data_IF_697972751575
#
_entry.id   IF_697972751575
#
_cell.length_a   1.000
_cell.length_b   1.000
_cell.length_c   1.000
_cell.angle_alpha   90.00
_cell.angle_beta   90.00
_cell.angle_gamma   90.00
#
_symmetry.space_group_name_H-M   'P 1'
#
loop_
_entity.id
_entity.type
_entity.pdbx_description
1 polymer ?
#
# COMPACT_ATOMS: atom_id res chain seq x y z
N UNK A 1 -13.48 17.35 -22.66
CA UNK A 1 -14.00 17.48 -21.91
C UNK A 1 -15.66 16.62 -21.39
N UNK A 2 -15.13 16.01 -20.06
CA UNK A 2 -16.17 15.55 -19.55
C UNK A 2 -16.85 15.69 -18.60
N UNK A 3 -17.64 16.77 -18.85
CA UNK A 3 -19.03 17.75 -18.24
C UNK A 3 -19.57 16.58 -17.29
N UNK A 4 -20.35 16.82 -16.17
CA UNK A 4 -21.86 16.20 -15.56
C UNK A 4 -22.94 16.52 -16.44
N UNK A 5 -24.08 15.24 -16.24
CA UNK A 5 -24.95 15.79 -17.12
C UNK A 5 -26.11 16.78 -16.06
N UNK A 6 -25.72 17.86 -16.42
CA UNK A 6 -26.94 18.68 -15.82
C UNK A 6 -28.40 19.07 -16.06
N UNK A 7 -29.30 18.66 -14.89
CA UNK A 7 -30.67 18.37 -14.97
C UNK A 7 -31.39 19.78 -15.51
N UNK A 8 -32.51 20.18 -15.98
CA UNK A 8 -33.47 20.80 -16.30
C UNK A 8 -33.14 21.92 -15.53
N UNK A 9 -32.78 23.63 -15.54
CA UNK A 9 -32.65 24.65 -14.67
C UNK A 9 -31.33 24.15 -13.48
N UNK A 10 -30.62 23.07 -13.61
CA UNK A 10 -29.47 23.19 -12.62
C UNK A 10 -28.53 24.02 -13.27
N UNK A 11 -27.89 25.28 -12.11
CA UNK A 11 -26.13 25.76 -12.60
C UNK A 11 -25.10 24.93 -11.93
N UNK A 12 -24.09 24.77 -12.84
CA UNK A 12 -22.99 24.60 -11.73
C UNK A 12 -22.18 25.44 -10.94
N UNK A 13 -22.47 25.42 -9.77
CA UNK A 13 -21.83 26.56 -8.64
C UNK A 13 -20.24 26.35 -8.37
N UNK A 14 -19.90 25.11 -8.65
CA UNK A 14 -18.19 25.17 -8.08
C UNK A 14 -17.93 23.99 -8.51
N UNK A 15 -17.19 23.19 -8.89
CA UNK A 15 -15.79 22.12 -9.12
C UNK A 15 -14.92 22.48 -8.21
N UNK A 16 -14.48 21.10 -7.69
CA UNK A 16 -13.66 20.36 -6.73
C UNK A 16 -12.85 19.46 -6.90
N UNK A 17 -11.84 19.50 -6.46
CA UNK A 17 -10.57 18.32 -6.32
C UNK A 17 -10.08 17.95 -5.14
N UNK A 18 -10.26 17.09 -4.78
CA UNK A 18 -9.89 16.16 -3.02
C UNK A 18 -8.79 16.77 -3.18
N UNK A 19 -8.46 17.58 -1.65
CA UNK A 19 -6.94 18.16 -1.27
C UNK A 19 -6.31 16.69 -0.88
N UNK A 20 -4.67 16.78 -0.97
CA UNK A 20 -3.57 15.96 -0.56
C UNK A 20 -4.22 15.06 0.60
N UNK A 21 -4.59 15.73 1.80
CA UNK A 21 -5.13 15.30 3.34
C UNK A 21 -6.16 14.52 3.13
N UNK A 22 -6.79 14.88 2.00
CA UNK A 22 -8.28 13.58 2.22
C UNK A 22 -7.41 12.40 1.73
N UNK A 23 -6.93 11.97 1.63
CA UNK A 23 -5.63 10.76 0.83
C UNK A 23 -4.41 10.36 1.82
N UNK A 24 -4.48 11.33 3.48
CA UNK A 24 -3.55 11.25 4.17
C UNK A 24 -2.76 9.50 4.48
N UNK A 25 -3.87 9.11 5.13
CA UNK A 25 -3.91 7.88 5.09
C UNK A 25 -3.19 6.57 4.20
N UNK A 26 -3.48 7.02 3.15
CA UNK A 26 -3.03 5.87 2.17
C UNK A 26 -1.33 6.33 1.78
N UNK A 27 -1.15 7.70 1.41
CA UNK A 27 0.13 8.27 1.31
C UNK A 27 0.97 8.04 2.73
N UNK A 28 0.57 7.92 4.03
CA UNK A 28 1.23 7.67 5.50
C UNK A 28 1.60 5.86 5.38
N UNK A 29 0.79 4.87 4.69
CA UNK A 29 0.96 3.52 4.73
C UNK A 29 2.56 3.47 3.65
N UNK A 30 2.25 4.14 2.66
CA UNK A 30 3.17 3.83 1.38
C UNK A 30 4.12 4.20 2.16
N UNK A 31 4.45 5.30 2.83
CA UNK A 31 5.59 6.22 2.87
C UNK A 31 6.21 5.36 4.61
N UNK A 32 5.44 4.47 5.24
CA UNK A 32 5.36 3.96 6.52
C UNK A 32 6.66 2.64 5.72
N UNK A 33 5.84 2.00 4.21
CA UNK A 33 6.09 1.22 4.03
C UNK A 33 8.17 1.34 3.40
N UNK A 34 8.05 2.39 2.84
CA UNK A 34 9.80 3.17 2.11
C UNK A 34 10.56 3.15 3.57
N UNK A 35 9.66 3.22 4.87
CA UNK A 35 10.76 3.81 6.26
C UNK A 35 11.11 2.00 6.10
N UNK A 36 10.06 1.37 6.36
CA UNK A 36 10.47 -0.03 6.45
C UNK A 36 11.50 -1.13 5.51
N UNK A 37 11.36 -0.71 4.21
CA UNK A 37 12.13 -1.10 3.17
C UNK A 37 13.58 -0.54 3.56
N UNK A 38 13.78 0.57 4.05
CA UNK A 38 14.97 1.24 4.59
C UNK A 38 15.42 0.50 6.32
N UNK A 39 14.58 0.47 6.70
CA UNK A 39 14.99 -0.71 8.07
C UNK A 39 15.42 -1.59 7.80
N UNK A 40 15.18 -2.46 6.88
CA UNK A 40 15.27 -4.15 6.50
C UNK A 40 16.20 -3.83 5.71
N UNK A 41 16.56 -3.01 4.75
CA UNK A 41 18.20 -2.57 4.58
C UNK A 41 19.31 -2.75 5.31
N UNK A 42 18.93 -2.11 6.08
CA UNK A 42 19.96 -1.21 7.45
C UNK A 42 20.21 -3.04 8.36
N UNK A 43 19.13 -3.83 8.58
CA UNK A 43 18.97 -5.05 9.27
C UNK A 43 20.21 -5.90 8.03
N UNK A 44 19.69 -6.28 6.83
CA UNK A 44 20.22 -6.97 6.30
C UNK A 44 22.07 -6.86 5.96
N UNK A 45 22.45 -5.31 6.18
CA UNK A 45 23.83 -4.74 5.65
C UNK A 45 24.84 -5.05 6.99
N UNK A 46 24.43 -4.64 8.30
CA UNK A 46 24.65 -4.33 9.70
C UNK A 46 24.62 -5.91 10.67
N UNK A 47 24.62 -7.17 9.78
CA UNK A 47 24.50 -8.07 10.88
C UNK A 47 23.68 -8.09 11.88
N UNK A 48 22.37 -6.86 12.25
CA UNK A 48 21.97 -6.86 13.30
C UNK A 48 20.54 -7.89 13.54
N UNK A 49 20.66 -8.48 12.79
CA UNK A 49 19.36 -9.58 12.54
C UNK A 49 19.60 -10.59 14.14
N UNK A 50 20.59 -10.65 14.15
CA UNK A 50 20.89 -11.86 15.77
C UNK A 50 20.29 -11.00 17.00
N UNK A 51 20.16 -9.54 17.04
CA UNK A 51 19.44 -8.23 17.90
C UNK A 51 18.15 -8.45 17.82
N UNK A 52 17.54 -8.80 16.94
CA UNK A 52 16.26 -9.25 16.67
C UNK A 52 14.89 -10.17 17.94
N UNK A 53 14.72 -9.62 18.65
CA UNK A 53 13.83 -10.78 19.47
C UNK A 53 13.34 -12.27 18.56
N UNK A 54 13.40 -13.15 19.58
CA UNK A 54 13.08 -14.47 19.08
C UNK A 54 14.17 -14.97 17.46
N UNK A 55 15.03 -14.23 16.74
CA UNK A 55 15.87 -14.23 15.97
C UNK A 55 16.59 -16.17 16.19
N UNK A 56 16.89 -16.70 17.06
CA UNK A 56 17.21 -17.37 17.53
C UNK A 56 16.20 -18.70 16.76
N UNK A 57 15.47 -18.41 17.56
CA UNK A 57 13.85 -19.57 17.15
C UNK A 57 13.71 -19.59 15.91
N UNK A 58 13.77 -18.35 15.03
CA UNK A 58 13.41 -18.12 13.75
C UNK A 58 14.52 -18.53 13.22
N UNK A 59 15.55 -19.08 13.33
CA UNK A 59 17.18 -19.27 12.46
C UNK A 59 17.01 -20.83 12.38
N UNK A 60 16.68 -21.29 13.65
CA UNK A 60 16.79 -22.44 14.31
C UNK A 60 15.38 -23.63 13.43
N UNK A 61 14.43 -22.56 13.13
CA UNK A 61 12.93 -23.32 12.31
C UNK A 61 13.49 -23.44 11.05
N UNK A 62 14.06 -22.58 10.34
CA UNK A 62 14.45 -22.23 9.02
C UNK A 62 15.91 -23.19 8.93
N UNK A 63 16.55 -24.02 9.36
CA UNK A 63 17.55 -24.89 8.82
C UNK A 63 19.13 -23.97 9.24
N UNK A 64 19.17 -22.75 9.50
CA UNK A 64 20.09 -21.69 9.91
C UNK A 64 20.40 -20.89 8.62
N UNK A 65 19.19 -20.73 8.31
CA UNK A 65 19.43 -19.82 6.80
C UNK A 65 18.78 -18.72 7.22
N UNK A 66 19.95 -17.98 7.65
CA UNK A 66 19.99 -16.27 7.74
C UNK A 66 18.75 -15.44 6.65
N UNK A 67 18.82 -15.78 6.07
CA UNK A 67 17.84 -15.48 4.46
C UNK A 67 16.64 -15.66 4.81
N UNK A 68 15.93 -16.42 4.59
CA UNK A 68 15.04 -17.23 5.29
C UNK A 68 13.93 -16.40 6.76
N UNK A 69 15.45 -16.34 7.60
CA UNK A 69 15.00 -15.86 8.95
C UNK A 69 14.64 -14.30 8.65
N UNK A 70 15.64 -13.93 7.69
CA UNK A 70 15.48 -12.09 7.64
C UNK A 70 13.74 -12.19 6.79
N UNK A 71 13.77 -12.93 5.83
CA UNK A 71 12.49 -12.63 5.06
C UNK A 71 11.45 -12.70 5.90
N UNK A 72 11.29 -14.10 6.82
CA UNK A 72 9.94 -14.35 8.16
C UNK A 72 10.15 -12.73 8.77
N UNK A 73 11.30 -12.08 9.37
CA UNK A 73 10.96 -11.33 10.03
C UNK A 73 10.49 -10.20 9.35
N UNK A 74 10.97 -9.79 7.83
CA UNK A 74 10.27 -8.95 7.08
C UNK A 74 8.76 -9.02 6.69
N UNK A 75 8.15 -10.41 6.62
CA UNK A 75 7.18 -10.60 6.19
C UNK A 75 6.37 -10.44 7.53
N UNK A 76 6.43 -10.41 8.74
CA UNK A 76 6.13 -10.55 9.83
C UNK A 76 5.18 -8.74 10.19
N UNK A 77 6.33 -8.09 9.27
CA UNK A 77 6.53 -6.48 9.72
C UNK A 77 5.59 -6.02 8.57
N UNK A 78 5.53 -6.71 7.60
CA UNK A 78 4.09 -6.41 6.81
C UNK A 78 3.40 -6.40 7.29
N UNK A 79 2.82 -7.73 7.80
CA UNK A 79 1.37 -8.21 8.22
C UNK A 79 1.17 -7.48 9.18
N UNK A 80 2.11 -6.96 10.06
CA UNK A 80 1.84 -5.71 11.51
C UNK A 80 1.56 -4.37 11.08
N UNK A 81 1.80 -3.96 10.13
CA UNK A 81 1.31 -2.82 9.54
C UNK A 81 0.27 -2.97 8.69
N UNK A 82 0.09 -3.66 7.56
CA UNK A 82 -1.06 -3.95 7.37
C UNK A 82 -2.45 -4.57 7.97
N UNK A 83 -2.01 -5.04 8.90
CA UNK A 83 -3.04 -5.19 10.19
C UNK A 83 -3.41 -3.93 11.24
N UNK A 84 -2.77 -3.18 11.30
CA UNK A 84 -2.71 -1.87 11.78
C UNK A 84 -3.62 -0.98 10.61
N UNK A 85 -2.73 -1.31 9.83
CA UNK A 85 -3.73 -0.16 8.58
C UNK A 85 -5.24 -0.73 8.08
N UNK A 86 -5.25 -2.01 8.84
CA UNK A 86 -6.83 -2.27 8.42
C UNK A 86 -7.91 -1.88 9.65
N UNK A 87 -7.36 -1.94 10.97
CA UNK A 87 -7.60 -1.65 12.03
C UNK A 87 -8.41 -0.16 12.29
N UNK A 88 -7.03 0.53 11.47
CA UNK A 88 -7.42 1.80 11.63
C UNK A 88 -8.17 2.95 10.90
N UNK A 89 -8.04 1.75 9.52
CA UNK A 89 -8.71 2.52 8.37
C UNK A 89 -9.89 1.83 8.04
N UNK A 90 -11.54 1.45 8.85
CA UNK A 90 -12.20 0.44 8.81
C UNK A 90 -13.16 0.61 7.72
N UNK A 91 -12.87 1.22 6.69
CA UNK A 91 -13.27 1.25 5.46
C UNK A 91 -12.77 0.37 4.67
N UNK A 92 -13.17 -0.06 3.40
CA UNK A 92 -12.56 -0.58 1.94
C UNK A 92 -11.34 -0.62 1.65
N UNK A 93 -10.78 0.81 2.14
CA UNK A 93 -8.98 0.94 1.99
C UNK A 93 -8.37 0.09 2.89
N UNK A 94 -8.73 -0.27 4.03
CA UNK A 94 -8.12 -0.88 4.95
C UNK A 94 -7.65 -2.26 4.29
N UNK A 95 -8.62 -2.82 4.31
CA UNK A 95 -8.77 -4.38 3.35
C UNK A 95 -7.82 -4.53 2.13
N UNK A 96 -7.77 -3.15 1.47
CA UNK A 96 -7.10 -3.60 0.20
C UNK A 96 -5.85 -3.46 0.37
N UNK A 97 -5.29 -2.62 1.30
CA UNK A 97 -3.81 -2.94 1.90
C UNK A 97 -3.40 -3.54 2.71
N UNK A 98 -4.17 -3.85 3.41
CA UNK A 98 -3.94 -5.02 3.62
C UNK A 98 -3.62 -6.51 3.07
N UNK A 99 -4.66 -6.69 2.26
CA UNK A 99 -4.24 -7.87 1.17
C UNK A 99 -3.25 -7.26 0.09
N UNK A 100 -2.97 -6.34 -0.14
CA UNK A 100 -1.57 -5.98 -1.19
C UNK A 100 -0.01 -6.85 -0.29
N UNK A 101 0.04 -5.81 1.53
CA UNK A 101 1.39 -6.27 1.91
C UNK A 101 1.22 -7.84 1.72
N UNK A 102 -0.04 -8.47 2.01
CA UNK A 102 -0.14 -10.15 2.14
C UNK A 102 0.39 -10.74 0.91
N UNK A 103 -0.12 -10.17 0.23
CA UNK A 103 0.38 -10.69 -1.11
C UNK A 103 1.90 -10.26 -1.77
N UNK A 104 2.82 -9.10 -1.32
CA UNK A 104 4.16 -8.73 -1.47
C UNK A 104 4.76 -9.60 -0.42
N UNK A 105 4.23 -10.07 0.61
CA UNK A 105 4.73 -10.81 1.75
C UNK A 105 4.96 -12.16 1.15
N UNK A 106 3.88 -12.81 0.66
CA UNK A 106 3.75 -13.74 0.06
C UNK A 106 4.69 -13.91 -1.21
N UNK A 107 4.35 -13.07 -2.14
CA UNK A 107 5.46 -13.20 -3.20
C UNK A 107 6.68 -13.05 -2.80
N UNK A 108 7.22 -12.57 -1.90
CA UNK A 108 8.92 -12.08 -1.40
C UNK A 108 8.96 -13.63 -0.87
N UNK A 109 8.75 -14.50 -0.12
CA UNK A 109 8.65 -15.88 0.55
C UNK A 109 8.98 -16.72 -0.20
N UNK A 110 7.96 -16.45 -1.52
CA UNK A 110 7.97 -17.75 -2.55
C UNK A 110 9.11 -17.37 -3.09
N UNK A 111 9.95 -15.92 -3.84
CA UNK A 111 10.62 -16.00 -4.51
C UNK A 111 12.58 -16.36 -3.56
N UNK A 112 12.14 -16.36 -2.83
CA UNK A 112 13.66 -16.31 -1.75
C UNK A 112 13.58 -17.71 -1.43
N UNK A 113 12.09 -18.63 -1.19
CA UNK A 113 12.64 -19.54 -1.41
C UNK A 113 12.54 -20.64 -2.67
N UNK A 114 12.53 -19.86 -3.63
CA UNK A 114 12.89 -20.62 -4.96
C UNK A 114 14.07 -20.59 -5.25
N UNK A 115 14.62 -19.15 -4.31
CA UNK A 115 15.97 -19.34 -5.02
C UNK A 115 16.71 -19.97 -4.09
N UNK A 116 16.52 -19.73 -3.10
CA UNK A 116 17.60 -20.62 -1.95
C UNK A 116 16.99 -22.11 -2.17
N UNK A 117 16.42 -22.71 -2.73
CA UNK A 117 15.80 -23.93 -3.22
C UNK A 117 17.12 -24.34 -5.13
N UNK A 118 16.77 -23.32 -5.45
CA UNK A 118 17.78 -23.36 -6.87
C UNK A 118 19.70 -23.18 -7.07
N UNK A 119 20.31 -22.10 -5.51
CA UNK A 119 21.38 -21.57 -5.59
C UNK A 119 21.58 -21.63 -4.09
N UNK A 120 22.07 -22.77 -3.77
CA UNK A 120 22.57 -22.32 -2.12
C UNK A 120 23.94 -21.40 -1.51
N UNK A 121 24.47 -20.90 -3.02
CA UNK A 121 25.59 -20.19 -2.13
C UNK A 121 25.46 -18.67 -2.58
N UNK A 122 24.68 -18.39 -3.04
CA UNK A 122 24.65 -16.48 -2.86
C UNK A 122 22.99 -16.05 -2.79
N UNK A 123 22.08 -16.90 -1.61
CA UNK A 123 21.09 -16.41 -1.32
C UNK A 123 21.12 -15.20 -0.69
N UNK A 124 22.20 -15.00 -0.18
CA UNK A 124 22.55 -13.90 1.03
C UNK A 124 22.62 -12.29 0.08
N UNK A 125 23.90 -12.86 -0.64
CA UNK A 125 23.60 -11.53 -1.85
C UNK A 125 22.28 -11.23 -2.45
N UNK A 126 21.49 -12.05 -2.87
CA UNK A 126 20.33 -11.96 -3.60
C UNK A 126 19.69 -11.25 -2.66
N UNK A 127 18.85 -11.90 -1.43
CA UNK A 127 18.00 -11.65 -0.23
C UNK A 127 18.43 -9.95 -0.10
N UNK A 128 19.89 -9.32 0.42
CA UNK A 128 19.86 -8.51 0.68
C UNK A 128 19.34 -7.20 -0.04
N UNK A 129 19.51 -7.41 -1.35
CA UNK A 129 18.92 -6.64 -2.40
C UNK A 129 17.29 -6.57 -3.02
N UNK A 130 17.12 -8.10 -3.01
CA UNK A 130 15.72 -8.33 -3.24
C UNK A 130 14.67 -7.72 -2.74
N UNK A 131 15.06 -8.05 -1.15
CA UNK A 131 13.48 -7.87 -0.37
C UNK A 131 13.81 -5.88 -0.44
N UNK A 132 14.27 -5.33 0.45
CA UNK A 132 14.46 -4.29 0.24
C UNK A 132 14.15 -3.31 -0.97
N UNK A 133 14.41 -3.46 -2.09
CA UNK A 133 13.90 -3.59 -3.57
C UNK A 133 12.40 -3.89 -3.65
N UNK A 134 12.31 -4.96 -3.60
CA UNK A 134 10.90 -5.31 -3.91
C UNK A 134 9.59 -4.27 -2.85
N UNK A 135 10.28 -3.74 -1.60
CA UNK A 135 9.60 -3.38 -0.86
C UNK A 135 9.92 -1.79 -1.03
N UNK A 136 10.65 -1.30 -1.35
CA UNK A 136 11.06 0.11 -2.15
C UNK A 136 9.59 0.80 -3.53
N UNK A 137 10.34 -0.88 -4.12
CA UNK A 137 9.27 -0.25 -5.56
C UNK A 137 7.84 -0.31 -5.29
N UNK A 138 7.59 -1.22 -4.50
CA UNK A 138 6.03 -1.63 -3.88
C UNK A 138 5.28 -0.31 -3.13
N UNK A 139 6.36 0.42 -2.42
CA UNK A 139 6.16 1.95 -1.76
C UNK A 139 5.99 3.17 -2.98
N UNK A 140 6.89 3.11 -4.02
CA UNK A 140 7.08 4.14 -4.52
C UNK A 140 5.61 3.93 -5.46
N UNK A 141 5.70 2.63 -6.06
CA UNK A 141 4.57 2.44 -7.17
C UNK A 141 3.11 3.26 -6.34
N UNK A 142 2.88 2.73 -4.98
CA UNK A 142 1.97 2.71 -4.30
C UNK A 142 2.06 4.07 -3.96
N UNK A 143 3.12 4.82 -3.80
CA UNK A 143 2.16 6.70 -3.70
C UNK A 143 2.15 7.13 -4.57
N UNK A 144 3.25 7.05 -6.07
CA UNK A 144 2.04 7.13 -7.22
C UNK A 144 0.87 7.02 -7.58
N UNK A 145 0.23 6.08 -7.24
CA UNK A 145 -0.83 5.32 -7.60
C UNK A 145 -2.10 5.89 -6.60
N UNK A 146 -1.86 6.36 -5.30
CA UNK A 146 -2.38 7.25 -4.38
C UNK A 146 -2.72 8.69 -5.14
N UNK A 147 -1.63 9.14 -5.49
CA UNK A 147 -1.83 10.25 -6.88
C UNK A 147 -2.52 10.55 -8.02
N UNK A 148 -2.61 9.60 -8.64
CA UNK A 148 -3.41 9.16 -9.67
C UNK A 148 -4.93 9.11 -9.14
N UNK A 149 -4.98 8.35 -7.83
CA UNK A 149 -6.50 7.87 -7.56
C UNK A 149 -7.28 9.03 -7.27
N UNK A 150 -6.00 10.05 -6.35
CA UNK A 150 -6.72 11.52 -5.68
C UNK A 150 -7.32 12.38 -6.95
N UNK A 151 -6.54 12.46 -7.96
CA UNK A 151 -6.55 13.11 -9.28
C UNK A 151 -8.14 12.69 -10.23
N UNK A 152 -8.14 11.49 -9.76
CA UNK A 152 -9.24 10.99 -10.39
C UNK A 152 -10.56 11.21 -9.78
N UNK A 153 -10.57 12.02 -9.09
CA UNK A 153 -12.07 12.13 -8.22
C UNK A 153 -12.36 13.38 -8.79
N UNK A 154 -13.58 14.23 -8.49
CA UNK A 154 -14.07 15.72 -9.22
C UNK A 154 -15.38 15.45 -8.65
N UNK A 155 -15.81 16.40 -7.69
CA UNK A 155 -16.81 16.74 -6.82
C UNK A 155 -17.21 17.88 -7.57
N UNK A 156 -18.57 18.12 -7.79
CA UNK A 156 -19.43 19.22 -8.41
C UNK A 156 -20.20 19.62 -7.74
N UNK A 157 -20.75 20.97 -7.47
CA UNK A 157 -21.20 21.31 -6.49
C UNK A 157 -22.38 22.08 -7.68
N UNK A 158 -23.73 21.92 -7.47
CA UNK A 158 -24.79 22.33 -7.92
C UNK A 158 -25.68 23.07 -7.19
N UNK A 159 -26.79 23.86 -7.83
CA UNK A 159 -27.83 24.30 -6.37
C UNK A 159 -28.75 23.27 -5.66
N UNK A 160 -28.60 22.11 -6.87
CA UNK A 160 -29.82 21.15 -6.21
C UNK A 160 -28.88 19.27 -5.28
N UNK A 161 -27.86 19.21 -5.66
CA UNK A 161 -26.84 18.15 -5.43
C UNK A 161 -25.52 18.54 -5.33
N UNK A 162 -24.91 17.47 -5.25
CA UNK A 162 -23.46 17.34 -4.80
C UNK A 162 -23.38 15.99 -5.74
N UNK A 163 -22.80 16.43 -7.14
CA UNK A 163 -21.87 14.92 -7.95
C UNK A 163 -20.42 14.77 -7.58
N UNK A 164 -20.58 13.45 -6.93
CA UNK A 164 -18.65 12.91 -7.39
C UNK A 164 -18.86 12.10 -8.35
N UNK A 165 -17.65 12.67 -9.20
CA UNK A 165 -17.57 11.66 -10.23
C UNK A 165 -15.88 11.17 -9.87
N UNK A 166 -15.90 10.40 -10.16
CA UNK A 166 -14.67 9.48 -10.18
C UNK A 166 -14.29 8.93 -11.54
N UNK A 167 -13.08 9.35 -12.27
CA UNK A 167 -13.00 8.56 -13.71
C UNK A 167 -11.27 7.89 -13.00
N UNK A 168 -11.30 6.60 -12.67
CA UNK A 168 -10.29 5.54 -12.53
C UNK A 168 -10.02 4.67 -13.37
N UNK A 169 -8.74 4.30 -14.02
CA UNK A 169 -8.08 2.96 -15.02
C UNK A 169 -9.81 2.76 -15.89
N UNK A 170 -10.29 3.68 -17.28
CA UNK A 170 -11.42 3.54 -17.85
C UNK A 170 -12.97 3.43 -17.05
N UNK A 171 -12.98 3.12 -15.49
CA UNK A 171 -13.97 3.04 -14.93
C UNK A 171 -14.28 4.46 -14.65
N UNK A 172 -15.80 4.83 -15.10
CA UNK A 172 -16.11 6.17 -15.02
C UNK A 172 -17.61 5.85 -13.67
N UNK A 173 -17.02 6.08 -12.31
CA UNK A 173 -18.46 6.35 -11.80
C UNK A 173 -19.04 7.64 -10.93
N UNK A 174 -20.38 7.85 -11.04
CA UNK A 174 -20.97 8.82 -10.73
C UNK A 174 -21.56 8.55 -9.42
N UNK A 175 -21.26 9.25 -8.26
CA UNK A 175 -22.48 9.26 -6.98
C UNK A 175 -23.04 11.11 -6.96
N UNK A 176 -24.14 10.46 -6.80
CA UNK A 176 -25.04 11.81 -6.30
C UNK A 176 -25.52 11.97 -5.43
N UNK A 177 -25.67 12.91 -4.11
CA UNK A 177 -25.96 13.47 -3.02
C UNK A 177 -26.85 14.47 -3.28
N UNK A 178 -28.58 14.45 -3.16
CA UNK A 178 -29.17 15.38 -3.32
C UNK A 178 -29.58 16.01 -2.14
N UNK A 179 -29.63 17.49 -2.02
CA UNK A 179 -29.85 18.23 -0.14
C UNK A 179 -30.82 17.99 0.19
N UNK A 180 -31.94 17.78 -0.33
CA UNK A 180 -32.96 17.03 0.66
C UNK A 180 -32.60 15.81 1.15
N UNK A 181 -31.96 15.40 1.47
CA UNK A 181 -31.60 14.23 2.20
C UNK A 181 -30.75 14.14 2.87
N UNK A 182 -29.87 15.62 2.83
CA UNK A 182 -28.99 16.34 4.29
C UNK A 182 -29.82 16.77 5.27
N UNK A 183 -29.91 15.86 6.47
CA UNK A 183 -30.39 15.88 7.59
C UNK A 183 -29.78 15.67 8.52
#
# INVERSE_FOLDING_TARGET
MSGITLLRGEELKMQLKPHMFSFFHLYLTFFLLLIWSYVIYDFFNSDKFSDFPFYDNIEALVQDSEVLAGAIIWSFGLFLVGFIARYFFLDSGGQGIFRLYSGVALFGIIVMAYHGYSDMKDTMGFGRWFIPGLTTVVGLVGLFSVDFYRRSFTYYLTDNRIVLQSSFLMNRSERQVRYNHIE
#
